data_IF_030709460469
#
_entry.id   IF_030709460469
#
_cell.length_a   1.000
_cell.length_b   1.000
_cell.length_c   1.000
_cell.angle_alpha   90.00
_cell.angle_beta   90.00
_cell.angle_gamma   90.00
#
_symmetry.space_group_name_H-M   'P 1'
#
loop_
_entity.id
_entity.type
_entity.pdbx_description
1 polymer ?
#
# COMPACT_ATOMS: atom_id res chain seq x y z
N UNK A 1 39.92 91.57 -5.29
CA UNK A 1 38.76 92.18 -4.08
C UNK A 1 39.88 90.30 -3.35
N UNK A 2 40.82 90.75 -2.20
CA UNK A 2 40.67 92.04 -1.03
C UNK A 2 39.36 91.96 -0.20
N UNK A 3 39.40 92.01 1.31
CA UNK A 3 40.60 92.48 1.97
C UNK A 3 41.00 91.68 2.87
N UNK A 4 42.09 91.27 3.74
CA UNK A 4 42.56 90.87 4.90
C UNK A 4 42.13 91.63 6.35
N UNK A 5 42.02 91.11 7.38
CA UNK A 5 42.17 91.74 8.41
C UNK A 5 42.38 90.87 9.74
N UNK A 6 43.65 91.11 10.34
CA UNK A 6 44.11 90.73 11.36
C UNK A 6 43.71 91.73 12.47
N UNK A 7 44.30 91.57 13.89
CA UNK A 7 43.70 90.76 14.76
C UNK A 7 43.48 91.42 15.64
N UNK A 8 43.16 90.98 17.13
CA UNK A 8 42.98 91.27 18.75
C UNK A 8 43.30 90.37 19.79
N UNK A 9 44.20 89.98 19.93
CA UNK A 9 44.61 89.61 21.72
C UNK A 9 43.90 90.85 22.51
N UNK A 10 43.84 90.29 24.17
CA UNK A 10 43.59 88.67 24.55
C UNK A 10 43.04 88.95 25.81
N UNK A 11 42.78 88.39 27.19
CA UNK A 11 43.21 87.18 27.87
C UNK A 11 42.43 86.14 27.99
N UNK A 12 42.96 85.21 29.38
CA UNK A 12 41.83 84.54 29.67
C UNK A 12 41.84 84.98 31.21
N UNK A 13 40.76 84.44 32.48
CA UNK A 13 40.53 82.63 32.45
C UNK A 13 38.72 82.86 32.84
N UNK A 14 38.25 81.57 32.84
CA UNK A 14 38.41 80.47 33.94
C UNK A 14 37.38 79.59 33.99
N UNK A 15 37.30 78.34 34.39
CA UNK A 15 36.22 76.95 33.81
C UNK A 15 34.99 77.14 34.30
N UNK A 16 34.22 76.48 33.57
CA UNK A 16 32.62 76.44 34.32
C UNK A 16 32.01 74.65 33.15
N UNK A 17 33.19 73.72 33.90
CA UNK A 17 32.52 72.41 33.38
C UNK A 17 31.04 72.35 33.82
N UNK A 18 30.19 72.71 33.90
CA UNK A 18 28.62 71.91 33.74
C UNK A 18 28.21 70.70 33.53
N UNK A 19 28.67 69.78 34.11
CA UNK A 19 28.68 68.58 34.03
C UNK A 19 27.11 68.27 34.66
N UNK A 20 26.45 68.63 33.07
CA UNK A 20 24.73 67.16 33.06
C UNK A 20 25.17 65.89 33.14
N UNK A 21 25.87 65.43 34.79
CA UNK A 21 25.88 64.26 34.82
C UNK A 21 24.65 63.54 35.41
N UNK A 22 24.09 63.15 34.31
CA UNK A 22 22.61 62.55 34.32
C UNK A 22 22.35 61.81 35.53
N UNK A 23 21.83 62.51 36.58
CA UNK A 23 20.81 62.05 38.12
C UNK A 23 19.95 61.44 37.33
N UNK A 24 19.94 59.82 37.17
CA UNK A 24 18.95 59.33 36.94
C UNK A 24 17.87 58.98 37.96
N UNK A 25 17.02 59.56 38.32
CA UNK A 25 16.63 59.33 40.14
C UNK A 25 15.96 58.38 40.08
N UNK A 26 16.62 57.63 41.45
CA UNK A 26 16.36 56.68 42.12
C UNK A 26 14.64 55.60 41.94
N UNK A 27 13.25 56.59 41.85
CA UNK A 27 12.46 56.19 41.49
C UNK A 27 12.58 55.58 40.58
N UNK A 28 13.41 55.00 39.20
CA UNK A 28 13.70 54.77 38.07
C UNK A 28 13.82 53.30 38.58
N UNK A 29 14.84 53.11 39.15
CA UNK A 29 15.79 52.06 40.04
C UNK A 29 14.97 50.90 40.10
N UNK A 30 13.74 51.25 41.17
CA UNK A 30 12.87 50.45 42.11
C UNK A 30 11.77 50.16 40.74
N UNK A 31 11.62 50.89 40.25
CA UNK A 31 10.69 50.79 39.19
C UNK A 31 10.82 49.67 37.92
N UNK A 32 12.67 49.81 37.56
CA UNK A 32 13.09 49.00 36.66
C UNK A 32 13.24 47.72 37.39
N UNK A 33 13.41 47.22 38.53
CA UNK A 33 13.37 46.17 39.27
C UNK A 33 12.00 45.07 39.40
N UNK A 34 11.25 46.18 39.41
CA UNK A 34 9.65 45.59 39.46
C UNK A 34 9.39 45.04 37.84
N UNK A 35 9.55 45.77 37.24
CA UNK A 35 9.50 45.76 35.61
C UNK A 35 9.94 44.40 35.16
N UNK A 36 11.53 44.32 36.05
CA UNK A 36 11.67 43.37 35.79
C UNK A 36 11.81 41.91 36.00
N UNK A 37 11.34 42.02 37.40
CA UNK A 37 10.28 40.74 38.05
C UNK A 37 9.48 39.98 37.25
N UNK A 38 8.09 41.43 36.67
CA UNK A 38 7.23 41.07 35.92
C UNK A 38 7.99 40.10 34.83
N UNK A 39 8.64 41.07 34.25
CA UNK A 39 9.59 39.81 32.39
C UNK A 39 9.42 38.86 32.97
N UNK A 40 10.35 38.40 34.23
CA UNK A 40 10.86 37.35 33.87
C UNK A 40 9.89 36.22 34.63
N UNK A 41 9.01 36.62 35.73
CA UNK A 41 7.73 35.68 35.49
C UNK A 41 6.81 35.63 34.13
N UNK A 42 6.24 36.38 33.40
CA UNK A 42 6.18 36.39 32.07
C UNK A 42 6.75 35.67 31.04
N UNK A 43 8.44 35.41 31.19
CA UNK A 43 9.34 35.00 30.35
C UNK A 43 9.41 33.30 30.74
N UNK A 44 9.29 33.36 32.20
CA UNK A 44 8.99 31.49 32.83
C UNK A 44 8.15 30.98 32.70
N UNK A 45 6.77 32.07 32.39
CA UNK A 45 5.30 31.27 31.71
C UNK A 45 5.14 31.30 30.37
N UNK A 46 5.97 31.99 30.09
CA UNK A 46 6.15 31.71 28.52
C UNK A 46 7.11 30.28 27.89
N UNK A 47 8.34 29.92 28.17
CA UNK A 47 8.93 28.92 28.48
C UNK A 47 7.84 28.16 28.83
N UNK A 48 7.48 27.87 30.20
CA UNK A 48 6.87 26.65 30.56
C UNK A 48 5.47 26.09 29.99
N UNK A 49 4.84 27.46 29.03
CA UNK A 49 3.83 27.16 28.19
C UNK A 49 4.32 26.34 27.15
N UNK A 50 5.39 27.32 26.33
CA UNK A 50 5.99 26.41 25.03
C UNK A 50 6.90 24.89 25.27
N UNK A 51 7.61 24.50 26.61
CA UNK A 51 7.44 23.11 26.93
C UNK A 51 6.44 22.35 26.83
N UNK A 52 5.70 22.66 27.72
CA UNK A 52 4.21 21.95 27.26
C UNK A 52 3.85 21.61 26.20
N UNK A 53 3.83 22.40 25.42
CA UNK A 53 3.20 22.64 23.98
C UNK A 53 4.05 21.87 23.13
N UNK A 54 5.71 21.67 23.33
CA UNK A 54 6.33 20.73 22.58
C UNK A 54 6.62 19.13 23.44
N UNK A 55 5.90 19.37 24.15
CA UNK A 55 5.57 18.08 24.79
C UNK A 55 4.92 16.91 24.41
N UNK A 56 3.39 18.02 24.32
CA UNK A 56 2.08 17.57 23.98
C UNK A 56 2.19 17.01 22.17
N UNK A 57 2.79 17.60 21.42
CA UNK A 57 2.98 17.48 19.98
C UNK A 57 4.38 16.12 20.07
N UNK A 58 5.56 16.01 20.81
CA UNK A 58 6.04 14.92 21.14
C UNK A 58 5.28 13.58 20.98
N UNK A 59 4.38 13.41 22.22
CA UNK A 59 3.54 12.49 23.14
C UNK A 59 2.42 12.12 22.17
N UNK A 60 1.69 13.37 21.07
CA UNK A 60 1.33 13.04 20.33
C UNK A 60 1.46 12.45 18.80
N UNK A 61 2.65 13.31 18.29
CA UNK A 61 3.25 12.16 17.26
C UNK A 61 3.89 10.87 17.16
N UNK A 62 4.75 10.90 18.68
CA UNK A 62 4.40 9.35 19.31
C UNK A 62 3.81 8.61 19.15
N UNK A 63 2.84 8.61 19.48
CA UNK A 63 0.99 7.87 19.11
C UNK A 63 0.64 7.62 17.90
N UNK A 64 0.61 8.53 16.84
CA UNK A 64 0.67 8.60 15.65
C UNK A 64 1.33 7.49 15.08
N UNK A 65 2.75 8.00 15.17
CA UNK A 65 3.55 6.98 14.83
C UNK A 65 3.26 5.41 15.14
N UNK A 66 2.96 5.09 16.46
CA UNK A 66 2.59 3.82 16.79
C UNK A 66 1.67 3.04 16.16
N UNK A 67 0.32 4.17 16.23
CA UNK A 67 -1.19 3.92 15.36
C UNK A 67 -0.64 3.39 14.28
N UNK A 68 -0.18 4.14 13.48
CA UNK A 68 0.59 4.12 11.89
C UNK A 68 0.83 2.68 12.11
N UNK A 69 1.74 2.39 12.31
CA UNK A 69 2.56 1.02 12.54
C UNK A 69 1.85 -0.07 12.69
N UNK A 70 0.65 -0.35 13.52
CA UNK A 70 -0.18 -1.24 14.17
C UNK A 70 -0.97 -1.34 13.08
N UNK A 71 -1.71 -0.68 12.28
CA UNK A 71 -2.61 -0.45 11.11
C UNK A 71 -1.92 -1.01 9.79
N UNK A 72 -0.90 -0.89 10.03
CA UNK A 72 0.33 -0.81 8.88
C UNK A 72 0.85 -2.57 8.70
N UNK A 73 0.86 -3.05 9.99
CA UNK A 73 1.18 -4.25 10.95
C UNK A 73 -0.49 -5.49 10.43
N UNK A 74 -1.19 -4.77 10.46
CA UNK A 74 -2.71 -5.43 9.85
C UNK A 74 -2.94 -5.42 8.59
N UNK A 75 -2.58 -4.41 7.75
CA UNK A 75 -2.71 -4.31 6.55
C UNK A 75 -1.84 -5.28 5.72
N UNK A 76 -0.44 -5.37 5.96
CA UNK A 76 0.67 -6.75 5.84
C UNK A 76 0.00 -8.19 6.71
N UNK A 77 -0.68 -8.11 7.39
CA UNK A 77 -1.10 -9.90 7.58
C UNK A 77 -2.07 -9.82 7.24
N UNK A 78 -3.17 -9.40 6.89
CA UNK A 78 -4.38 -9.51 6.25
C UNK A 78 -3.91 -9.87 4.13
N UNK A 79 -3.48 -9.19 4.37
CA UNK A 79 -2.69 -9.14 2.31
C UNK A 79 -2.00 -10.22 2.45
N UNK A 80 -0.86 -10.59 3.77
CA UNK A 80 -0.09 -11.48 3.44
C UNK A 80 -0.91 -13.30 3.60
N UNK A 81 -1.75 -13.50 4.37
CA UNK A 81 -3.15 -14.48 4.38
C UNK A 81 -3.90 -14.43 2.98
N UNK A 82 -4.18 -13.57 2.04
CA UNK A 82 -4.48 -13.83 0.94
C UNK A 82 -3.95 -14.26 -0.07
N UNK A 83 -2.74 -13.60 0.10
CA UNK A 83 -1.65 -14.11 -0.87
C UNK A 83 -1.07 -15.51 -0.60
N UNK A 84 -1.26 -15.61 0.70
CA UNK A 84 -0.75 -17.02 1.02
C UNK A 84 -1.44 -18.21 0.91
N UNK A 85 -3.09 -17.75 0.94
CA UNK A 85 -4.20 -18.63 0.28
C UNK A 85 -4.17 -19.30 -0.67
N UNK A 86 -3.76 -18.28 -1.64
CA UNK A 86 -3.66 -18.41 -2.73
C UNK A 86 -2.53 -19.50 -3.35
N UNK A 87 -1.25 -18.98 -2.52
CA UNK A 87 0.27 -20.29 -2.57
C UNK A 87 -0.32 -21.60 -1.97
N UNK A 88 -1.09 -21.64 -1.60
CA UNK A 88 -2.12 -23.06 -0.93
C UNK A 88 -3.09 -23.68 -1.99
N UNK A 89 -3.87 -22.97 -2.14
CA UNK A 89 -4.98 -23.41 -2.85
C UNK A 89 -4.83 -23.47 -4.43
N UNK A 90 -4.42 -22.81 -5.16
CA UNK A 90 -3.77 -22.65 -6.79
C UNK A 90 -3.32 -24.26 -7.20
N UNK A 91 -2.64 -24.83 -6.34
CA UNK A 91 -1.46 -25.97 -6.76
C UNK A 91 -3.02 -27.08 -6.71
N UNK A 92 -3.93 -27.52 -5.75
CA UNK A 92 -4.96 -27.91 -5.71
C UNK A 92 -5.42 -28.44 -6.49
N UNK A 93 -6.37 -26.90 -6.94
CA UNK A 93 -7.09 -26.63 -8.36
C UNK A 93 -6.23 -26.94 -9.41
N UNK A 94 -5.20 -26.60 -9.85
CA UNK A 94 -4.01 -27.01 -11.08
C UNK A 94 -3.73 -28.17 -10.86
N UNK A 95 -3.81 -29.26 -9.85
CA UNK A 95 -3.66 -30.71 -9.99
C UNK A 95 -4.70 -31.42 -10.48
N UNK A 96 -5.76 -31.04 -9.96
CA UNK A 96 -7.44 -31.13 -10.60
C UNK A 96 -7.45 -31.29 -11.88
N UNK A 97 -7.41 -30.01 -12.43
CA UNK A 97 -7.57 -29.66 -13.68
C UNK A 97 -6.47 -30.21 -14.28
N UNK A 98 -5.67 -30.77 -14.36
CA UNK A 98 -4.72 -31.41 -14.96
C UNK A 98 -4.67 -33.09 -14.96
N UNK A 99 -5.51 -33.51 -14.01
CA UNK A 99 -6.12 -35.01 -13.73
C UNK A 99 -6.88 -34.90 -15.09
N UNK A 100 -7.90 -34.10 -15.13
CA UNK A 100 -9.16 -34.12 -15.75
C UNK A 100 -8.97 -34.11 -17.02
N UNK A 101 -7.88 -33.05 -17.88
CA UNK A 101 -7.30 -33.12 -18.64
C UNK A 101 -6.09 -34.11 -19.23
N UNK A 102 -5.23 -34.38 -18.52
CA UNK A 102 -4.64 -36.52 -18.46
C UNK A 102 -5.68 -37.36 -19.19
N UNK A 103 -6.50 -37.45 -18.65
CA UNK A 103 -8.00 -38.36 -18.36
C UNK A 103 -8.17 -38.35 -20.08
N UNK A 104 -8.87 -36.76 -20.23
CA UNK A 104 -9.46 -36.83 -21.24
C UNK A 104 -8.40 -37.03 -22.16
N UNK A 105 -6.91 -36.89 -22.68
CA UNK A 105 -6.21 -37.02 -23.47
C UNK A 105 -5.79 -38.10 -23.22
N UNK A 106 -5.42 -39.18 -22.39
CA UNK A 106 -5.26 -40.49 -22.68
C UNK A 106 -6.35 -41.45 -23.07
N UNK A 107 -7.63 -40.67 -23.10
CA UNK A 107 -9.29 -41.30 -23.71
C UNK A 107 -8.76 -41.08 -24.62
N UNK A 108 -8.69 -40.08 -25.39
CA UNK A 108 -8.35 -39.92 -26.74
C UNK A 108 -7.46 -40.62 -27.66
N UNK A 109 -5.97 -40.80 -26.98
CA UNK A 109 -5.13 -41.34 -27.40
C UNK A 109 -5.57 -43.27 -27.66
N UNK A 110 -5.94 -43.43 -27.13
CA UNK A 110 -7.08 -45.03 -27.38
C UNK A 110 -8.23 -44.94 -28.51
N UNK A 111 -7.94 -44.00 -29.11
CA UNK A 111 -9.25 -43.81 -29.95
C UNK A 111 -10.35 -43.40 -29.50
N UNK A 112 -11.16 -43.42 -27.86
CA UNK A 112 -12.24 -43.46 -27.63
C UNK A 112 -13.18 -41.42 -27.64
N UNK A 113 -14.19 -41.79 -27.55
CA UNK A 113 -14.98 -40.61 -27.57
C UNK A 113 -15.41 -39.52 -26.40
N UNK A 114 -14.48 -39.44 -25.27
CA UNK A 114 -14.90 -38.94 -23.62
C UNK A 114 -15.45 -37.61 -24.49
N UNK A 115 -16.53 -37.64 -22.88
CA UNK A 115 -16.82 -35.85 -22.70
C UNK A 115 -15.99 -34.79 -22.70
N UNK A 116 -15.52 -33.85 -23.00
CA UNK A 116 -14.71 -32.87 -22.77
C UNK A 116 -14.13 -32.74 -21.28
N UNK A 117 -13.32 -32.47 -20.60
CA UNK A 117 -13.31 -32.40 -18.99
C UNK A 117 -13.67 -30.96 -18.56
N UNK A 118 -14.74 -31.08 -17.67
CA UNK A 118 -15.49 -29.96 -17.38
C UNK A 118 -15.44 -29.83 -15.39
N UNK A 119 -14.08 -28.66 -15.15
CA UNK A 119 -13.81 -28.42 -14.22
C UNK A 119 -14.95 -27.09 -13.62
N UNK A 120 -15.25 -27.42 -12.07
CA UNK A 120 -16.17 -26.22 -11.79
C UNK A 120 -16.03 -26.09 -10.21
N UNK A 121 -15.52 -24.93 -10.14
CA UNK A 121 -14.75 -24.65 -8.31
C UNK A 121 -16.70 -24.17 -8.36
N UNK A 122 -17.44 -25.40 -7.19
CA UNK A 122 -18.95 -25.12 -6.68
C UNK A 122 -19.87 -23.84 -7.44
N UNK A 123 -20.84 -23.92 -7.63
CA UNK A 123 -21.70 -22.81 -8.10
C UNK A 123 -21.83 -21.43 -6.99
N UNK A 124 -21.45 -20.24 -7.59
CA UNK A 124 -21.06 -19.03 -7.43
C UNK A 124 -19.41 -18.53 -6.44
N UNK A 125 -18.64 -19.55 -7.02
CA UNK A 125 -16.45 -19.43 -6.90
C UNK A 125 -16.26 -19.18 -8.57
N UNK A 126 -16.42 -18.85 -8.69
CA UNK A 126 -16.06 -18.11 -10.38
C UNK A 126 -15.05 -17.44 -10.55
N UNK A 127 -15.01 -16.74 -9.32
CA UNK A 127 -13.73 -15.75 -9.35
C UNK A 127 -13.02 -16.45 -8.10
N UNK A 128 -11.58 -16.06 -8.29
CA UNK A 128 -10.52 -16.38 -7.23
C UNK A 128 -10.74 -15.03 -6.49
N UNK A 129 -10.74 -15.18 -4.64
CA UNK A 129 -11.00 -14.28 -3.47
C UNK A 129 -9.76 -13.05 -3.70
N UNK A 130 -10.08 -11.80 -4.04
CA UNK A 130 -9.41 -10.87 -3.54
C UNK A 130 -9.71 -9.85 -2.71
N UNK A 131 -10.71 -9.69 -1.96
CA UNK A 131 -11.41 -8.57 -1.45
C UNK A 131 -10.45 -8.53 -0.15
N UNK A 132 -9.75 -8.96 0.52
CA UNK A 132 -8.75 -8.18 1.25
C UNK A 132 -7.68 -7.09 0.47
N UNK A 133 -7.26 -7.25 -0.38
CA UNK A 133 -6.74 -6.31 -1.57
C UNK A 133 -7.74 -5.26 -1.82
N UNK A 134 -9.07 -5.72 -2.42
CA UNK A 134 -10.18 -4.59 -2.55
C UNK A 134 -10.36 -3.39 -1.11
N UNK A 135 -10.88 -4.91 -0.11
CA UNK A 135 -11.31 -3.65 1.46
C UNK A 135 -9.58 -2.41 1.32
N UNK A 136 -8.72 -3.26 1.58
CA UNK A 136 -7.47 -2.31 1.74
C UNK A 136 -7.74 -0.94 0.94
N UNK A 137 -7.67 -1.53 -0.19
CA UNK A 137 -7.81 -0.24 -1.77
C UNK A 137 -8.57 0.54 -1.33
N UNK A 138 -10.00 0.34 -1.27
CA UNK A 138 -11.33 1.20 0.04
C UNK A 138 -11.07 1.54 0.75
N UNK A 139 -10.99 1.29 1.61
CA UNK A 139 -10.37 1.81 2.92
C UNK A 139 -9.15 2.80 3.05
N UNK A 140 -8.56 2.80 1.85
CA UNK A 140 -7.20 3.91 1.86
C UNK A 140 -5.72 3.48 1.90
N UNK A 141 -5.93 2.16 2.78
CA UNK A 141 -4.70 1.71 3.61
C UNK A 141 -3.68 1.49 2.99
N UNK A 142 -3.31 1.62 1.68
CA UNK A 142 -2.47 1.41 0.85
C UNK A 142 -1.54 2.66 1.00
N UNK A 143 -1.76 3.77 1.52
CA UNK A 143 -0.72 4.80 2.25
C UNK A 143 -0.03 4.14 3.29
N UNK A 144 0.01 3.16 3.64
CA UNK A 144 0.67 2.45 4.73
C UNK A 144 1.74 1.12 4.35
N UNK A 145 1.55 1.26 2.51
CA UNK A 145 2.17 0.21 1.60
C UNK A 145 3.47 0.78 1.25
N UNK A 146 4.77 0.05 1.44
CA UNK A 146 5.75 0.08 0.47
C UNK A 146 5.68 0.88 -1.16
N UNK A 147 6.00 1.91 -1.65
CA UNK A 147 5.76 1.93 -2.80
C UNK A 147 6.04 0.99 -3.69
N UNK A 148 7.05 0.30 -3.49
CA UNK A 148 7.47 -0.63 -4.20
C UNK A 148 6.59 -1.91 -4.02
N UNK A 149 6.57 -2.36 -3.24
CA UNK A 149 5.67 -3.31 -2.21
C UNK A 149 4.16 -3.26 -3.20
N UNK A 150 3.80 -2.15 -3.48
CA UNK A 150 1.97 -1.60 -3.73
C UNK A 150 2.30 -1.82 -5.19
N UNK A 151 3.35 -1.40 -6.16
CA UNK A 151 3.36 -1.94 -7.08
C UNK A 151 3.19 -3.56 -7.39
N UNK A 152 4.14 -4.43 -6.78
CA UNK A 152 4.08 -5.85 -6.88
C UNK A 152 3.19 -6.50 -6.74
N UNK A 153 2.23 -5.66 -5.67
CA UNK A 153 0.64 -6.53 -5.13
C UNK A 153 -0.02 -5.96 -6.43
N UNK A 154 -0.17 -5.00 -6.63
CA UNK A 154 -1.26 -4.53 -7.80
C UNK A 154 -0.66 -5.21 -9.17
N UNK A 155 0.40 -5.99 -9.80
CA UNK A 155 0.46 -6.66 -10.46
C UNK A 155 0.48 -7.65 -10.22
N UNK A 156 0.52 -8.60 -9.09
CA UNK A 156 -0.55 -9.98 -8.67
C UNK A 156 -1.81 -10.06 -9.02
N UNK A 157 -2.78 -9.43 -8.32
CA UNK A 157 -4.30 -8.94 -7.78
C UNK A 157 -4.59 -8.81 -9.67
N UNK A 158 -3.91 -8.32 -10.56
CA UNK A 158 -4.25 -7.89 -12.05
C UNK A 158 -3.97 -9.45 -13.04
N UNK A 159 -3.24 -9.79 -12.33
CA UNK A 159 -2.71 -11.68 -13.05
C UNK A 159 -3.54 -12.30 -12.75
N UNK A 160 -3.95 -12.29 -10.87
CA UNK A 160 -5.39 -12.81 -10.34
C UNK A 160 -6.53 -12.92 -11.13
N UNK A 161 -6.54 -11.21 -11.48
CA UNK A 161 -8.27 -10.89 -11.67
C UNK A 161 -8.46 -11.56 -13.26
N UNK A 162 -7.31 -11.29 -14.11
CA UNK A 162 -7.04 -11.98 -15.31
C UNK A 162 -7.40 -13.43 -15.31
N UNK A 163 -7.21 -14.71 -14.67
CA UNK A 163 -7.12 -15.58 -14.22
C UNK A 163 -8.67 -15.93 -14.14
N UNK A 164 -9.01 -15.74 -13.08
CA UNK A 164 -10.48 -14.98 -12.80
C UNK A 164 -11.55 -15.06 -14.28
N UNK A 165 -10.99 -13.91 -14.64
CA UNK A 165 -12.22 -13.60 -15.93
C UNK A 165 -11.88 -14.38 -17.32
N UNK A 166 -10.49 -15.40 -17.08
CA UNK A 166 -10.00 -16.67 -17.83
C UNK A 166 -11.62 -17.62 -17.57
N UNK A 167 -11.36 -18.08 -16.53
CA UNK A 167 -11.97 -18.95 -15.92
C UNK A 167 -13.78 -19.26 -15.79
N UNK A 168 -14.21 -17.67 -15.48
CA UNK A 168 -15.73 -17.57 -15.82
C UNK A 168 -15.73 -17.53 -17.06
N UNK A 169 -15.34 -17.05 -18.55
CA UNK A 169 -15.51 -17.31 -19.39
C UNK A 169 -15.52 -18.71 -19.78
N UNK A 170 -14.87 -19.37 -19.20
CA UNK A 170 -14.56 -21.38 -19.49
C UNK A 170 -16.13 -21.71 -18.92
N UNK A 171 -16.22 -21.05 -17.60
CA UNK A 171 -17.45 -21.66 -16.98
C UNK A 171 -18.56 -21.17 -17.61
N UNK A 172 -18.71 -20.02 -18.15
CA UNK A 172 -20.09 -19.62 -19.25
C UNK A 172 -19.97 -20.62 -20.34
N UNK A 173 -19.35 -20.95 -20.62
CA UNK A 173 -19.05 -21.79 -21.76
C UNK A 173 -19.65 -23.34 -22.03
N UNK A 174 -19.00 -23.64 -20.24
CA UNK A 174 -19.47 -24.98 -19.64
C UNK A 174 -20.69 -25.05 -20.14
N UNK A 175 -21.55 -24.23 -18.99
CA UNK A 175 -23.06 -24.30 -18.98
C UNK A 175 -24.07 -24.24 -20.24
N UNK A 176 -23.63 -23.31 -20.73
CA UNK A 176 -24.40 -23.11 -22.36
C UNK A 176 -24.04 -24.16 -22.77
N UNK A 177 -23.01 -24.73 -23.60
CA UNK A 177 -22.35 -25.28 -24.80
C UNK A 177 -22.09 -26.89 -24.10
N UNK A 178 -21.85 -27.34 -22.83
CA UNK A 178 -20.69 -28.59 -22.20
C UNK A 178 -21.82 -29.37 -21.60
N UNK A 179 -22.46 -28.81 -20.97
CA UNK A 179 -23.40 -29.41 -19.77
C UNK A 179 -24.47 -30.02 -20.52
N UNK A 180 -25.31 -29.72 -21.18
CA UNK A 180 -26.80 -30.28 -21.52
C UNK A 180 -26.14 -31.28 -22.51
N UNK A 181 -25.11 -31.25 -23.03
CA UNK A 181 -24.32 -32.59 -23.84
C UNK A 181 -24.11 -33.64 -23.50
N UNK A 182 -23.27 -33.72 -22.00
CA UNK A 182 -22.31 -34.43 -21.34
C UNK A 182 -22.97 -36.10 -21.25
N UNK A 183 -24.50 -36.14 -21.44
CA UNK A 183 -25.50 -37.72 -21.74
C UNK A 183 -25.30 -37.46 -22.98
N UNK A 184 -24.53 -36.96 -24.13
CA UNK A 184 -24.68 -37.63 -25.63
C UNK A 184 -23.06 -37.40 -25.84
N UNK A 185 -22.02 -37.92 -25.50
CA UNK A 185 -20.81 -37.28 -25.99
C UNK A 185 -20.21 -37.73 -27.25
N UNK A 186 -21.11 -38.24 -28.33
CA UNK A 186 -21.38 -38.01 -29.59
C UNK A 186 -21.10 -36.42 -30.32
N UNK A 187 -22.18 -35.67 -29.22
CA UNK A 187 -22.04 -34.76 -30.33
C UNK A 187 -21.16 -33.50 -30.05
N UNK A 188 -19.58 -34.07 -29.31
CA UNK A 188 -18.64 -33.46 -29.12
C UNK A 188 -17.84 -33.62 -30.57
N UNK A 189 -18.05 -34.39 -31.67
CA UNK A 189 -17.09 -35.14 -32.35
C UNK A 189 -17.75 -34.96 -33.77
N UNK A 190 -17.04 -34.83 -34.85
CA UNK A 190 -17.53 -34.93 -36.06
C UNK A 190 -17.62 -36.08 -36.62
N UNK A 191 -18.14 -36.89 -37.95
CA UNK A 191 -18.00 -37.31 -38.81
C UNK A 191 -17.05 -38.87 -38.52
N UNK A 192 -15.66 -38.36 -38.96
CA UNK A 192 -14.30 -38.54 -38.50
C UNK A 192 -14.02 -39.31 -37.14
N UNK A 193 -14.87 -38.53 -36.29
CA UNK A 193 -14.27 -39.09 -34.91
C UNK A 193 -13.18 -37.98 -34.20
N UNK A 194 -12.76 -36.98 -35.23
CA UNK A 194 -12.59 -35.83 -34.38
C UNK A 194 -12.62 -35.13 -33.85
N UNK A 195 -12.41 -34.48 -32.70
CA UNK A 195 -13.04 -33.28 -31.39
C UNK A 195 -13.58 -32.03 -32.68
N UNK A 196 -14.64 -31.67 -32.48
CA UNK A 196 -15.34 -30.46 -33.07
C UNK A 196 -14.43 -28.85 -32.58
N UNK A 197 -13.71 -27.90 -33.71
CA UNK A 197 -12.92 -27.15 -33.41
C UNK A 197 -13.33 -26.13 -31.88
N UNK A 198 -14.68 -26.22 -32.05
CA UNK A 198 -15.04 -25.41 -30.52
C UNK A 198 -14.91 -26.01 -29.49
N UNK A 199 -14.71 -27.08 -29.33
CA UNK A 199 -14.46 -28.15 -28.49
C UNK A 199 -13.27 -28.76 -28.20
N UNK A 200 -12.57 -28.54 -29.04
CA UNK A 200 -11.04 -28.39 -28.77
C UNK A 200 -10.39 -27.01 -28.26
N UNK A 201 -10.92 -25.63 -28.94
CA UNK A 201 -10.55 -24.51 -27.94
C UNK A 201 -11.67 -24.19 -27.01
N UNK A 202 -12.33 -25.14 -26.40
CA UNK A 202 -12.76 -25.25 -24.61
C UNK A 202 -11.93 -26.18 -24.09
N UNK A 203 -11.47 -27.09 -24.20
CA UNK A 203 -10.32 -27.73 -23.37
C UNK A 203 -9.10 -27.07 -23.60
N UNK A 204 -8.09 -26.48 -24.71
CA UNK A 204 -7.91 -25.17 -25.16
C UNK A 204 -7.90 -24.27 -23.70
N UNK A 205 -8.76 -23.58 -23.42
CA UNK A 205 -8.88 -22.64 -22.32
C UNK A 205 -9.01 -23.12 -21.44
N UNK A 206 -9.05 -24.49 -20.70
CA UNK A 206 -8.90 -25.08 -19.61
C UNK A 206 -7.79 -25.70 -19.28
N UNK A 207 -6.44 -26.07 -20.05
CA UNK A 207 -5.20 -25.73 -20.34
C UNK A 207 -4.47 -24.13 -19.80
N UNK A 208 -4.93 -23.14 -20.90
CA UNK A 208 -4.38 -21.93 -20.12
C UNK A 208 -4.66 -21.76 -18.64
N UNK A 209 -5.98 -22.15 -18.83
CA UNK A 209 -6.19 -21.69 -16.94
C UNK A 209 -5.26 -22.18 -15.63
N UNK A 210 -4.76 -23.85 -16.23
CA UNK A 210 -3.68 -24.65 -15.66
C UNK A 210 -2.47 -24.05 -15.53
N UNK A 211 -2.21 -23.81 -16.50
CA UNK A 211 -0.65 -23.23 -16.92
C UNK A 211 -0.64 -21.39 -16.18
N UNK A 212 -1.83 -21.03 -16.31
CA UNK A 212 -1.62 -19.69 -15.49
C UNK A 212 -1.64 -19.77 -13.76
N UNK A 213 -2.45 -20.75 -13.56
CA UNK A 213 -2.47 -20.96 -12.11
C UNK A 213 -1.56 -21.25 -11.29
N UNK A 214 -0.63 -22.13 -12.20
CA UNK A 214 0.87 -22.89 -11.86
C UNK A 214 2.09 -21.74 -11.74
N UNK A 215 2.08 -21.28 -13.00
CA UNK A 215 2.62 -20.43 -12.69
C UNK A 215 3.07 -19.16 -12.24
N UNK A 216 1.83 -19.09 -11.29
CA UNK A 216 1.50 -17.93 -10.14
C UNK A 216 1.72 -18.40 -8.71
N UNK A 217 2.22 -19.85 -8.65
CA UNK A 217 2.34 -20.23 -7.53
C UNK A 217 3.75 -19.45 -6.74
N UNK A 218 4.86 -19.77 -7.73
CA UNK A 218 6.25 -19.17 -6.94
C UNK A 218 6.06 -17.52 -7.11
N UNK A 219 5.22 -16.58 -7.65
CA UNK A 219 5.04 -15.45 -7.46
C UNK A 219 4.26 -15.11 -6.16
N UNK A 220 3.44 -15.56 -6.03
CA UNK A 220 2.19 -15.41 -4.46
C UNK A 220 3.11 -15.74 -3.40
N UNK A 221 4.47 -16.89 -3.06
CA UNK A 221 5.31 -17.35 -2.25
C UNK A 221 6.19 -16.12 -1.55
N UNK A 222 6.62 -16.35 -2.77
CA UNK A 222 7.68 -14.39 -2.80
C UNK A 222 7.36 -13.57 -2.63
N UNK A 223 6.00 -13.37 -2.73
CA UNK A 223 5.33 -11.58 -2.53
C UNK A 223 4.64 -12.23 -0.80
N UNK A 224 4.01 -13.22 -0.49
CA UNK A 224 4.00 -13.70 1.06
C UNK A 224 5.10 -13.75 2.24
N UNK A 225 5.81 -14.00 1.36
CA UNK A 225 7.39 -13.66 1.98
C UNK A 225 7.87 -12.57 2.19
N UNK A 226 7.69 -11.95 1.55
CA UNK A 226 8.20 -9.84 1.06
C UNK A 226 7.00 -9.03 1.98
N UNK A 227 5.74 -9.46 2.11
CA UNK A 227 4.61 -8.88 3.65
C UNK A 227 5.05 -9.37 4.92
N UNK A 228 5.59 -10.49 4.86
CA UNK A 228 5.97 -10.85 6.12
C UNK A 228 7.43 -10.05 6.84
N UNK A 229 8.04 -9.86 5.48
CA UNK A 229 9.34 -9.61 5.97
C UNK A 229 9.15 -8.14 6.17
N UNK A 230 8.50 -7.19 5.64
CA UNK A 230 7.89 -5.82 5.60
C UNK A 230 7.02 -5.55 6.95
N UNK A 231 6.15 -6.42 7.26
CA UNK A 231 5.73 -6.73 8.66
C UNK A 231 6.45 -6.69 10.02
N UNK A 232 7.62 -7.28 9.96
CA UNK A 232 8.32 -7.54 10.51
C UNK A 232 9.68 -6.36 11.01
N UNK A 233 9.55 -5.92 10.04
CA UNK A 233 10.39 -4.41 10.11
C UNK A 233 9.67 -2.93 10.74
N UNK A 234 8.57 -3.25 11.16
CA UNK A 234 7.53 -2.10 11.62
C UNK A 234 7.30 -2.73 13.38
N UNK A 235 8.95 -3.03 13.95
CA UNK A 235 8.60 -3.32 15.55
C UNK A 235 9.58 -1.74 16.01
#
# INVERSE_FOLDING_TARGET
>A
MTVAREPQASDPPTPRARRIGAAIPERLRGQRERVARTALLLAFELLVTFLGLLLAFAVENYRDARNRAERARQVYTALGREVQNFATVAPVLADTIQRAIAAFDAARARGERPAPPVYYVRAGSERIPTEVWDATRAAGGLDLVEPRLFFTLAEFYNRVNSISDRYRRYVEYTEREVLHRLSTPAAFYDASGALRPEYATYVDRLRDVHTLLVARVPDARRLAATLDSSRARLR
#
